data_IF_970700379591
#
_entry.id   IF_970700379591
#
_cell.length_a   1.000
_cell.length_b   1.000
_cell.length_c   1.000
_cell.angle_alpha   90.00
_cell.angle_beta   90.00
_cell.angle_gamma   90.00
#
_symmetry.space_group_name_H-M   'P 1'
#
loop_
_entity.id
_entity.type
_entity.pdbx_description
1 polymer ?
#
# COMPACT_ATOMS: atom_id res chain seq x y z
N UNK A 1 -17.97 2.13 -10.38
CA UNK A 1 -17.54 0.37 -9.73
C UNK A 1 -17.43 0.02 -11.04
N UNK A 2 -18.75 0.07 -11.99
CA UNK A 2 -18.43 -1.55 -13.21
C UNK A 2 -17.36 -1.64 -14.22
N UNK A 3 -17.29 0.36 -14.24
CA UNK A 3 -15.42 1.16 -14.94
C UNK A 3 -14.56 -0.01 -14.07
N UNK A 4 -14.25 0.52 -12.98
CA UNK A 4 -13.34 -0.35 -12.30
C UNK A 4 -13.33 -1.82 -12.18
N UNK A 5 -14.61 -2.09 -12.07
CA UNK A 5 -14.65 -3.95 -12.01
C UNK A 5 -14.36 -4.48 -13.24
N UNK A 6 -14.04 -3.69 -14.40
CA UNK A 6 -13.53 -4.21 -15.51
C UNK A 6 -12.47 -4.55 -15.59
N UNK A 7 -11.29 -4.46 -14.63
CA UNK A 7 -9.74 -4.65 -14.71
C UNK A 7 -9.94 -6.14 -14.47
N UNK A 8 -8.90 -7.10 -15.41
CA UNK A 8 -8.72 -8.65 -15.42
C UNK A 8 -8.16 -9.20 -16.22
N UNK A 9 -7.47 -10.29 -15.89
CA UNK A 9 -7.06 -11.00 -16.90
C UNK A 9 -7.67 -11.62 -18.26
N UNK A 10 -7.14 -11.71 -19.17
CA UNK A 10 -7.75 -12.02 -20.52
C UNK A 10 -7.71 -13.54 -20.43
N UNK A 11 -8.56 -14.57 -20.86
CA UNK A 11 -8.18 -16.11 -21.08
C UNK A 11 -7.57 -15.92 -22.02
N UNK A 12 -7.80 -15.25 -23.56
CA UNK A 12 -6.53 -15.54 -24.39
C UNK A 12 -5.38 -14.81 -24.21
N UNK A 13 -4.54 -14.53 -23.34
CA UNK A 13 -3.76 -13.85 -22.82
C UNK A 13 -3.94 -12.29 -22.80
N UNK A 14 -2.98 -11.88 -21.84
CA UNK A 14 -2.84 -10.43 -21.79
C UNK A 14 -3.50 -9.96 -20.19
N UNK A 15 -3.44 -8.57 -20.15
CA UNK A 15 -4.61 -8.13 -19.19
C UNK A 15 -5.10 -6.89 -19.51
N UNK A 16 -6.44 -6.72 -18.57
CA UNK A 16 -6.43 -5.06 -18.40
C UNK A 16 -6.10 -4.50 -17.35
N UNK A 17 -5.26 -3.28 -17.20
CA UNK A 17 -4.84 -2.82 -15.76
C UNK A 17 -5.69 -1.66 -15.74
N UNK A 18 -6.31 -0.82 -14.30
CA UNK A 18 -6.70 0.29 -14.12
C UNK A 18 -6.01 0.58 -13.26
N UNK A 19 -5.66 1.78 -13.45
CA UNK A 19 -5.04 2.85 -12.72
C UNK A 19 -6.17 4.31 -12.30
N UNK A 20 -6.52 4.18 -11.27
CA UNK A 20 -7.37 5.14 -11.35
C UNK A 20 -6.72 6.55 -9.61
N UNK A 21 -7.22 7.80 -9.60
CA UNK A 21 -7.27 8.61 -8.38
C UNK A 21 -7.79 8.89 -7.84
N UNK A 22 -8.39 9.05 -6.41
CA UNK A 22 -9.47 9.67 -5.84
C UNK A 22 -8.97 10.81 -4.96
N UNK A 23 -9.37 11.78 -4.76
CA UNK A 23 -9.55 12.65 -3.77
C UNK A 23 -10.38 12.51 -2.54
N UNK A 24 -9.27 12.63 -1.12
CA UNK A 24 -10.35 12.59 -0.12
C UNK A 24 -10.07 13.67 1.13
N UNK A 25 -10.76 13.36 1.74
CA UNK A 25 -10.69 15.16 2.61
C UNK A 25 -10.35 16.19 2.52
N UNK A 26 -10.93 16.97 0.92
CA UNK A 26 -11.26 17.60 0.32
C UNK A 26 -12.38 18.77 0.82
N UNK A 27 -13.49 18.15 2.12
CA UNK A 27 -14.89 18.79 2.04
C UNK A 27 -15.74 18.80 0.97
N UNK A 28 -15.38 18.56 -0.20
CA UNK A 28 -16.05 18.37 -1.24
C UNK A 28 -17.21 16.58 -0.83
N UNK A 29 -18.58 16.68 -0.85
CA UNK A 29 -19.10 16.06 -0.77
C UNK A 29 -19.31 14.79 -2.65
N UNK A 30 -18.96 15.34 -3.55
CA UNK A 30 -18.82 14.80 -4.58
C UNK A 30 -17.32 13.75 -4.72
N UNK A 31 -15.99 14.50 -3.85
CA UNK A 31 -15.17 13.49 -3.82
C UNK A 31 -15.33 12.38 -3.04
N UNK A 32 -15.95 12.83 -1.75
CA UNK A 32 -16.17 11.81 -0.39
C UNK A 32 -17.46 10.56 -1.58
N UNK A 33 -18.78 10.72 -2.79
CA UNK A 33 -19.11 10.14 -3.01
C UNK A 33 -18.52 9.12 -4.13
N UNK A 34 -17.53 9.44 -4.68
CA UNK A 34 -16.38 9.15 -5.68
C UNK A 34 -15.40 7.86 -4.88
N UNK A 35 -15.09 8.54 -4.01
CA UNK A 35 -14.05 7.52 -2.95
C UNK A 35 -14.59 6.58 -2.68
N UNK A 36 -15.73 6.85 -2.02
CA UNK A 36 -17.10 5.59 -1.49
C UNK A 36 -17.13 4.47 -2.76
N UNK A 37 -17.44 4.99 -3.86
CA UNK A 37 -17.71 3.89 -5.07
C UNK A 37 -16.66 3.28 -5.35
N UNK A 38 -15.22 4.12 -5.45
CA UNK A 38 -14.07 2.66 -5.85
C UNK A 38 -13.71 2.40 -4.38
N UNK A 39 -13.67 2.11 -3.22
CA UNK A 39 -13.44 1.53 -2.15
C UNK A 39 -14.05 0.33 -1.85
N UNK A 40 -12.59 -0.67 -1.72
CA UNK A 40 -13.23 -2.13 -2.02
C UNK A 40 -12.97 -2.91 -3.02
N UNK A 41 -13.47 -1.91 -4.39
CA UNK A 41 -13.40 -2.34 -5.40
C UNK A 41 -12.31 -2.88 -6.54
N UNK A 42 -11.32 -2.41 -6.08
CA UNK A 42 -9.63 -2.06 -6.52
C UNK A 42 -9.24 -3.68 -5.77
N UNK A 43 -8.18 -3.96 -6.23
CA UNK A 43 -7.15 -5.12 -5.88
C UNK A 43 -6.05 -4.59 -5.27
N UNK A 44 -5.31 -2.99 -5.56
CA UNK A 44 -4.62 -2.85 -4.92
C UNK A 44 -5.07 -1.53 -4.16
N UNK A 45 -4.92 -0.64 -2.98
CA UNK A 45 -5.04 0.64 -2.71
C UNK A 45 -3.58 1.18 -2.14
N UNK A 46 -3.62 2.34 -2.49
CA UNK A 46 -2.29 3.36 -2.01
C UNK A 46 -3.40 4.43 -1.51
N UNK A 47 -2.97 4.37 -0.10
CA UNK A 47 -3.47 5.52 0.90
C UNK A 47 -2.37 6.48 0.83
N UNK A 48 -2.49 8.10 0.66
CA UNK A 48 -1.18 8.80 1.35
C UNK A 48 -2.26 9.54 2.46
N UNK A 49 -1.00 10.00 3.08
CA UNK A 49 -2.06 11.02 4.42
C UNK A 49 -1.25 12.09 4.38
N UNK A 50 -2.26 13.13 4.82
CA UNK A 50 -1.47 14.53 4.92
C UNK A 50 -0.94 15.33 6.45
N UNK A 51 -0.86 14.12 7.40
CA UNK A 51 -0.39 14.00 9.18
C UNK A 51 1.54 14.04 7.86
N UNK A 52 1.12 12.99 7.50
CA UNK A 52 2.72 12.27 7.27
C UNK A 52 3.26 13.87 6.29
N UNK A 53 2.55 14.25 5.45
CA UNK A 53 3.19 15.05 4.70
C UNK A 53 3.81 16.64 5.34
N UNK A 54 2.09 17.03 6.32
CA UNK A 54 3.29 17.95 7.18
C UNK A 54 4.11 17.92 7.67
N UNK A 55 4.47 17.00 8.69
CA UNK A 55 5.88 16.54 8.97
C UNK A 55 6.72 16.54 7.89
N UNK A 56 6.81 16.44 6.71
CA UNK A 56 7.60 16.56 5.59
C UNK A 56 8.12 14.97 5.20
N UNK A 57 7.59 13.97 5.83
CA UNK A 57 8.19 12.70 5.67
C UNK A 57 8.14 12.66 4.27
N UNK A 58 8.65 12.18 3.01
CA UNK A 58 7.90 11.57 1.85
C UNK A 58 9.12 9.89 1.23
N UNK A 59 8.41 9.35 0.69
CA UNK A 59 6.76 9.27 0.27
C UNK A 59 5.53 9.18 1.55
N UNK A 60 4.43 9.92 1.21
CA UNK A 60 3.60 9.95 2.77
C UNK A 60 2.13 8.88 2.22
N UNK A 61 2.57 7.96 2.62
CA UNK A 61 2.13 6.53 2.57
C UNK A 61 1.23 6.35 4.46
N UNK A 62 0.21 6.30 3.75
CA UNK A 62 -0.34 5.58 5.06
C UNK A 62 0.09 4.20 5.16
N UNK A 63 1.01 3.24 5.63
CA UNK A 63 1.51 2.50 5.26
C UNK A 63 0.27 0.59 5.45
N UNK A 64 -0.30 1.12 6.80
CA UNK A 64 -1.15 0.51 7.32
C UNK A 64 -2.65 0.31 6.67
N UNK A 65 -2.98 1.37 5.88
CA UNK A 65 -3.95 1.58 4.93
C UNK A 65 -4.06 1.00 4.01
N UNK A 66 -2.53 1.05 3.34
CA UNK A 66 -1.95 0.20 1.93
C UNK A 66 -1.95 -0.72 2.20
N UNK A 67 -2.23 -1.51 0.67
CA UNK A 67 -2.35 -3.05 0.75
C UNK A 67 -2.79 -3.66 -0.94
N UNK A 68 -2.82 -4.32 -0.88
CA UNK A 68 -2.82 -5.46 -2.17
C UNK A 68 -3.58 -6.15 -1.72
N UNK A 69 -4.88 -6.89 -2.33
CA UNK A 69 -5.63 -8.37 -2.34
C UNK A 69 -4.55 -9.41 -2.90
N UNK A 70 -5.16 -10.55 -1.89
CA UNK A 70 -4.48 -12.05 -2.63
C UNK A 70 -2.94 -11.72 -2.93
N UNK A 71 -2.24 -11.13 -1.70
CA UNK A 71 -0.44 -10.86 -1.86
C UNK A 71 0.40 -11.42 -2.33
N UNK A 72 -0.60 -13.50 -1.46
CA UNK A 72 0.13 -14.64 -1.68
C UNK A 72 0.36 -15.10 -3.34
N UNK A 73 -0.69 -13.93 -4.26
CA UNK A 73 -0.09 -14.33 -5.73
C UNK A 73 1.15 -13.73 -6.34
N UNK A 74 1.70 -12.61 -5.78
CA UNK A 74 2.20 -11.78 -5.81
C UNK A 74 3.63 -12.01 -5.23
N UNK A 75 3.92 -12.86 -4.40
CA UNK A 75 5.17 -13.13 -3.50
C UNK A 75 5.17 -14.44 -3.11
N UNK A 76 6.38 -14.96 -3.13
CA UNK A 76 7.01 -16.26 -2.34
C UNK A 76 6.13 -16.43 -1.26
N UNK A 77 6.28 -17.16 -0.44
CA UNK A 77 5.69 -17.73 0.72
C UNK A 77 6.65 -17.31 2.10
N UNK A 78 7.45 -17.66 1.31
CA UNK A 78 8.77 -16.83 2.47
C UNK A 78 8.53 -14.90 2.63
N UNK A 79 8.66 -14.74 1.29
CA UNK A 79 8.04 -13.43 1.70
C UNK A 79 6.98 -12.94 2.05
N UNK A 80 6.05 -13.54 2.22
CA UNK A 80 4.59 -13.16 2.55
C UNK A 80 4.73 -13.20 4.07
N UNK A 81 5.44 -14.53 4.44
CA UNK A 81 5.74 -14.52 6.12
C UNK A 81 6.53 -13.39 6.79
N UNK A 82 7.38 -12.89 5.72
CA UNK A 82 8.23 -11.51 6.15
C UNK A 82 7.40 -10.19 6.48
N UNK A 83 6.54 -10.65 5.28
CA UNK A 83 5.60 -9.23 4.97
C UNK A 83 4.78 -9.12 6.27
N UNK A 84 4.20 -9.97 6.49
CA UNK A 84 3.10 -10.50 8.03
C UNK A 84 3.98 -9.93 9.20
N UNK A 85 5.73 -10.00 9.78
CA UNK A 85 6.12 -10.07 10.56
C UNK A 85 6.42 -8.69 10.44
N UNK A 86 6.68 -8.14 9.32
CA UNK A 86 6.88 -6.29 9.31
C UNK A 86 5.70 -5.63 9.44
N UNK A 87 4.31 -6.18 9.23
CA UNK A 87 3.05 -5.60 9.69
C UNK A 87 2.76 -5.67 10.77
N UNK A 88 3.08 -6.31 11.54
CA UNK A 88 2.91 -6.53 13.17
C UNK A 88 4.15 -5.25 13.73
N UNK A 89 4.93 -5.49 13.63
CA UNK A 89 5.53 -4.30 13.88
C UNK A 89 5.18 -2.72 13.83
N UNK A 90 5.04 -2.82 12.41
CA UNK A 90 4.48 -1.30 11.66
C UNK A 90 3.08 -0.74 12.75
N UNK A 91 2.11 -2.22 13.00
CA UNK A 91 0.91 -2.13 12.76
C UNK A 91 1.31 -1.19 14.66
N UNK A 92 1.94 -0.99 15.72
CA UNK A 92 2.12 -0.82 16.65
C UNK A 92 2.94 1.05 16.70
N UNK A 93 2.90 1.17 15.69
CA UNK A 93 3.38 2.23 15.54
C UNK A 93 2.42 3.78 15.09
N UNK A 94 2.60 4.83 15.45
CA UNK A 94 1.99 6.16 14.54
C UNK A 94 1.88 5.66 13.25
N UNK A 95 1.29 6.22 12.03
CA UNK A 95 1.39 6.59 10.80
C UNK A 95 2.90 7.29 10.44
N UNK A 96 2.96 7.69 10.95
CA UNK A 96 4.25 9.00 10.69
C UNK A 96 5.30 7.92 11.34
N UNK A 97 5.37 7.52 12.55
CA UNK A 97 7.02 6.88 13.10
C UNK A 97 6.79 5.42 11.96
N UNK A 98 6.00 5.17 11.63
CA UNK A 98 5.74 3.81 11.30
C UNK A 98 6.28 4.07 9.49
N UNK A 99 6.10 5.02 9.06
CA UNK A 99 6.83 5.53 7.64
C UNK A 99 8.02 6.15 7.44
N UNK A 100 8.44 7.21 9.05
CA UNK A 100 9.54 6.90 8.96
C UNK A 100 10.60 5.59 9.30
N UNK A 101 10.15 5.31 10.20
CA UNK A 101 10.61 3.43 10.53
C UNK A 101 11.23 2.79 9.13
N UNK A 102 10.30 2.97 7.97
CA UNK A 102 10.13 2.06 6.67
C UNK A 102 11.26 3.01 5.53
N UNK A 103 11.41 3.93 5.69
CA UNK A 103 11.95 5.02 4.87
C UNK A 103 13.74 4.85 5.06
N UNK A 104 14.04 4.71 7.05
CA UNK A 104 15.18 4.89 7.11
C UNK A 104 15.91 2.79 6.84
N UNK A 105 15.06 2.56 7.12
CA UNK A 105 15.32 0.36 7.07
C UNK A 105 15.67 0.55 5.48
N UNK A 106 14.94 1.10 4.43
CA UNK A 106 15.15 0.79 3.16
C UNK A 106 16.01 1.78 2.59
N UNK A 107 16.24 2.79 2.93
CA UNK A 107 17.42 3.51 2.63
C UNK A 107 18.98 2.52 2.92
N UNK A 108 18.78 2.02 3.84
CA UNK A 108 19.94 1.27 3.87
C UNK A 108 20.23 0.21 3.33
N UNK A 109 19.65 -0.51 2.49
CA UNK A 109 19.76 -1.80 1.84
C UNK A 109 19.14 -1.38 0.42
N UNK A 110 19.77 -2.19 -0.75
CA UNK A 110 19.38 -2.05 -2.15
C UNK A 110 18.10 -2.73 -2.73
N UNK A 111 17.84 -3.74 -1.93
CA UNK A 111 16.93 -4.86 -2.08
C UNK A 111 16.16 -5.25 -1.27
N UNK A 112 14.69 -5.76 -1.76
CA UNK A 112 13.50 -6.08 -0.47
C UNK A 112 13.82 -7.18 0.29
N UNK A 113 15.05 -8.06 -0.51
CA UNK A 113 15.80 -9.54 0.10
C UNK A 113 16.87 -9.02 1.47
N UNK A 114 17.52 -8.22 0.86
CA UNK A 114 18.47 -7.52 2.16
C UNK A 114 17.76 -6.99 3.39
N UNK A 115 16.53 -5.85 3.04
CA UNK A 115 15.40 -5.11 3.67
C UNK A 115 15.00 -6.54 5.18
N UNK A 116 14.74 -7.37 4.37
CA UNK A 116 13.70 -8.47 5.33
C UNK A 116 14.82 -9.07 5.93
N UNK A 117 15.94 -9.44 4.94
CA UNK A 117 17.44 -10.38 6.25
C UNK A 117 17.77 -9.35 7.21
N UNK A 118 17.86 -7.83 6.91
CA UNK A 118 18.14 -6.79 7.82
C UNK A 118 17.14 -7.33 9.52
N UNK A 119 16.05 -7.00 9.07
CA UNK A 119 14.84 -7.53 9.87
C UNK A 119 14.75 -8.70 10.67
N UNK A 120 15.72 -10.07 10.34
CA UNK A 120 15.89 -11.08 11.61
C UNK A 120 16.78 -10.92 12.92
N UNK A 121 18.05 -9.77 11.88
CA UNK A 121 19.42 -9.79 12.76
C UNK A 121 18.85 -7.99 13.59
N UNK A 122 18.39 -9.20 15.16
CA UNK A 122 18.36 -8.28 16.39
C UNK A 122 19.62 -8.42 17.02
#
# INVERSE_FOLDING_TARGET
KRFFGAARNIEEGGSLTIIATALIETGSKMDEVIYEEFKGTGNMELHLNRKIAEKRVFPAIHFNRSGTRREELLTSQEELQKMWILRKIVHEMTEIDAMEFLIDKLAMTKTNDEFFNAMKRK
#
